data_IF_253493680404
#
_entry.id   IF_253493680404
#
_cell.length_a   1.000
_cell.length_b   1.000
_cell.length_c   1.000
_cell.angle_alpha   90.00
_cell.angle_beta   90.00
_cell.angle_gamma   90.00
#
_symmetry.space_group_name_H-M   'P 1'
#
loop_
_entity.id
_entity.type
_entity.pdbx_description
1 polymer ?
#
# COMPACT_ATOMS: atom_id res chain seq x y z
N UNK A 1 -22.38 14.35 2.07
CA UNK A 1 -22.84 15.30 1.36
C UNK A 1 -22.83 16.26 1.75
N UNK A 2 -22.76 17.50 1.12
CA UNK A 2 -23.20 18.70 1.39
C UNK A 2 -24.36 19.24 0.41
N UNK A 3 -25.33 19.96 0.72
CA UNK A 3 -26.54 20.52 0.34
C UNK A 3 -26.90 21.52 0.37
N UNK A 4 -26.60 21.76 -0.63
CA UNK A 4 -27.09 23.56 -1.07
C UNK A 4 -28.70 23.78 -1.61
N UNK A 5 -29.19 25.17 -0.73
CA UNK A 5 -30.85 24.75 -0.89
C UNK A 5 -30.93 26.00 -2.17
N UNK A 6 -29.91 26.38 -2.94
CA UNK A 6 -30.07 27.56 -3.67
C UNK A 6 -29.57 26.98 -4.87
N UNK A 7 -29.49 25.23 -5.37
CA UNK A 7 -29.24 24.87 -6.69
C UNK A 7 -28.18 25.01 -6.76
N UNK A 8 -26.97 25.76 -6.48
CA UNK A 8 -25.69 26.52 -6.91
C UNK A 8 -24.61 25.45 -6.83
N UNK A 9 -23.85 25.95 -8.28
CA UNK A 9 -22.47 24.32 -7.81
C UNK A 9 -21.80 24.76 -6.83
N UNK A 10 -21.14 23.85 -5.66
CA UNK A 10 -20.16 23.85 -4.67
C UNK A 10 -18.84 23.90 -5.21
N UNK A 11 -18.49 24.14 -4.61
CA UNK A 11 -16.76 24.24 -5.16
C UNK A 11 -16.24 23.35 -3.78
N UNK A 12 -15.07 22.32 -3.79
CA UNK A 12 -14.39 22.12 -3.05
C UNK A 12 -12.90 22.23 -3.32
N UNK A 13 -12.27 22.25 -2.28
CA UNK A 13 -10.55 22.87 -2.10
C UNK A 13 -10.23 21.89 -0.98
N UNK A 14 -8.77 21.92 -0.59
CA UNK A 14 -8.04 21.18 0.13
C UNK A 14 -6.94 22.07 0.65
N UNK A 15 -6.83 22.00 1.67
CA UNK A 15 -5.20 23.07 2.34
C UNK A 15 -4.70 21.95 1.88
N UNK A 16 -3.59 23.04 1.77
CA UNK A 16 -2.19 22.63 1.27
C UNK A 16 -1.30 21.73 2.06
N UNK A 17 -1.62 21.07 3.39
CA UNK A 17 -0.87 20.28 3.69
C UNK A 17 -1.38 18.91 3.48
N UNK A 18 -2.84 18.32 3.17
CA UNK A 18 -3.23 17.50 2.39
C UNK A 18 -2.72 17.52 0.62
N UNK A 19 -2.67 18.22 0.02
CA UNK A 19 -2.54 18.35 -1.04
C UNK A 19 -0.69 17.69 -1.20
N UNK A 20 -0.01 18.26 -0.48
CA UNK A 20 1.58 18.10 0.10
C UNK A 20 1.55 16.26 0.12
N UNK A 21 0.37 16.15 0.89
CA UNK A 21 0.40 14.34 1.12
C UNK A 21 -0.07 13.35 0.07
N UNK A 22 -0.24 13.99 -1.46
CA UNK A 22 -0.75 13.64 -2.53
C UNK A 22 -2.71 13.07 -2.04
N UNK A 23 -2.99 14.29 -1.17
CA UNK A 23 -4.98 14.12 -1.14
C UNK A 23 -5.27 14.77 -2.04
N UNK A 24 -6.28 13.94 -2.55
CA UNK A 24 -6.90 14.81 -3.87
C UNK A 24 -8.28 14.71 -3.47
N UNK A 25 -9.42 16.11 -4.67
CA UNK A 25 -10.43 15.78 -4.30
C UNK A 25 -11.23 16.28 -5.57
N UNK A 26 -12.45 15.83 -5.91
CA UNK A 26 -13.08 15.69 -6.78
C UNK A 26 -14.34 17.24 -7.28
N UNK A 27 -14.78 17.68 -7.88
CA UNK A 27 -16.08 18.32 -7.82
C UNK A 27 -17.37 17.76 -7.16
N UNK A 28 -17.19 16.91 -6.76
CA UNK A 28 -18.43 16.52 -5.99
C UNK A 28 -17.70 16.05 -4.99
N UNK A 29 -16.98 16.44 -3.91
CA UNK A 29 -16.28 16.44 -2.79
C UNK A 29 -15.83 15.19 -2.34
N UNK A 30 -15.42 14.49 -3.28
CA UNK A 30 -14.84 12.70 -2.76
C UNK A 30 -13.44 13.24 -2.75
N UNK A 31 -13.02 12.76 -2.05
CA UNK A 31 -11.15 12.17 -1.46
C UNK A 31 -10.79 11.13 -2.04
N UNK A 32 -9.45 11.26 -2.83
CA UNK A 32 -8.86 9.72 -2.72
C UNK A 32 -7.02 10.03 -2.20
N UNK A 33 -6.75 8.96 -1.58
CA UNK A 33 -5.50 9.01 -0.83
C UNK A 33 -4.37 8.03 -0.88
N UNK A 34 -3.68 7.83 -1.34
CA UNK A 34 -2.88 6.60 -0.78
C UNK A 34 -1.62 6.82 -0.12
N UNK A 35 -1.70 6.39 1.41
CA UNK A 35 -0.98 6.87 2.41
C UNK A 35 0.38 5.87 2.69
N UNK A 36 1.54 6.78 2.72
CA UNK A 36 2.70 5.92 2.50
C UNK A 36 3.16 5.93 4.14
N UNK A 37 4.70 5.43 4.32
CA UNK A 37 5.17 4.94 5.84
C UNK A 37 5.23 6.10 6.73
N UNK A 38 5.50 7.07 5.96
CA UNK A 38 6.01 8.52 6.62
C UNK A 38 4.22 9.27 6.76
N UNK A 39 3.49 9.17 6.85
CA UNK A 39 2.06 9.04 6.98
C UNK A 39 1.07 8.71 8.08
N UNK A 40 2.10 7.56 8.68
CA UNK A 40 1.11 6.58 9.87
C UNK A 40 1.02 7.83 10.95
N UNK A 41 -0.01 7.04 11.80
CA UNK A 41 -0.35 8.21 12.98
C UNK A 41 -1.71 9.29 12.18
N UNK A 42 -1.90 10.02 12.96
CA UNK A 42 -3.12 10.96 12.65
C UNK A 42 -2.57 12.11 11.77
N UNK A 43 -3.94 12.23 10.60
CA UNK A 43 -3.18 13.26 9.20
C UNK A 43 -4.46 13.94 9.53
N UNK A 44 -4.86 15.01 9.91
CA UNK A 44 -5.81 16.09 9.98
C UNK A 44 -5.72 16.00 7.90
N UNK A 45 -6.84 16.38 7.50
CA UNK A 45 -7.62 16.68 6.39
C UNK A 45 -8.64 17.64 6.15
N UNK A 46 -8.25 19.33 5.66
CA UNK A 46 -9.32 20.45 5.99
C UNK A 46 -9.87 20.17 4.30
N UNK A 47 -11.08 19.98 4.38
CA UNK A 47 -11.61 20.16 2.81
C UNK A 47 -12.34 21.86 3.19
N UNK A 48 -12.21 22.61 2.15
CA UNK A 48 -13.02 23.87 2.19
C UNK A 48 -13.82 23.99 1.04
N UNK A 49 -15.17 24.18 1.33
CA UNK A 49 -16.75 24.19 0.59
C UNK A 49 -16.72 26.01 0.89
N UNK A 50 -17.33 25.75 -0.96
CA UNK A 50 -17.44 27.16 -1.23
C UNK A 50 -18.40 27.50 -1.85
N UNK A 51 -19.72 28.27 -1.98
CA UNK A 51 -21.12 27.84 -2.71
C UNK A 51 -21.33 29.39 -3.54
N UNK A 52 -20.32 29.53 -4.05
CA UNK A 52 -19.67 30.72 -5.04
C UNK A 52 -20.73 32.53 -4.51
N UNK A 53 -21.53 32.34 -3.56
CA UNK A 53 -22.29 33.12 -2.76
C UNK A 53 -21.64 33.94 -1.77
N UNK A 54 -19.62 33.87 -2.04
CA UNK A 54 -19.03 34.40 -0.74
C UNK A 54 -18.90 33.52 0.74
N UNK A 55 -19.60 32.43 1.03
CA UNK A 55 -19.74 31.72 2.58
C UNK A 55 -18.96 30.56 1.71
N UNK A 56 -17.73 30.55 2.94
CA UNK A 56 -16.55 29.67 3.00
C UNK A 56 -16.87 28.74 4.58
N UNK A 57 -17.17 26.95 4.32
CA UNK A 57 -16.91 26.35 4.73
C UNK A 57 -16.28 25.37 4.85
N UNK A 58 -15.47 25.30 6.25
CA UNK A 58 -14.35 24.34 6.42
C UNK A 58 -14.71 23.24 7.75
N UNK A 59 -14.19 21.97 7.14
CA UNK A 59 -14.19 21.00 7.57
C UNK A 59 -13.13 20.29 7.68
N UNK A 60 -12.44 19.74 9.08
CA UNK A 60 -11.45 19.41 9.30
C UNK A 60 -11.62 17.83 9.72
N UNK A 61 -11.10 16.38 8.94
CA UNK A 61 -11.19 15.05 9.47
C UNK A 61 -9.92 14.54 9.06
N UNK A 62 -9.89 13.69 10.92
CA UNK A 62 -8.67 13.28 11.13
C UNK A 62 -8.75 11.73 10.50
N UNK A 63 -7.71 11.76 9.41
CA UNK A 63 -7.63 9.97 9.01
C UNK A 63 -6.42 9.39 9.75
N UNK A 64 -6.80 8.20 10.60
CA UNK A 64 -5.67 7.34 11.09
C UNK A 64 -5.07 6.51 10.38
N UNK A 65 -3.80 7.13 10.44
CA UNK A 65 -3.23 5.71 9.45
C UNK A 65 -2.66 4.34 10.21
N UNK A 66 -2.29 3.27 10.05
CA UNK A 66 -1.92 2.18 11.18
C UNK A 66 -0.62 1.46 10.54
N UNK A 67 0.35 1.09 11.28
CA UNK A 67 1.60 0.50 10.54
C UNK A 67 1.03 -1.06 10.05
N UNK A 68 1.43 -1.63 9.03
CA UNK A 68 1.20 -2.86 8.84
C UNK A 68 2.66 -3.45 9.85
N UNK A 69 2.13 -4.54 10.84
CA UNK A 69 2.89 -5.19 11.52
C UNK A 69 3.20 -6.61 11.44
N UNK A 70 2.40 -7.64 10.94
CA UNK A 70 2.21 -8.61 10.56
C UNK A 70 3.21 -8.78 9.32
N UNK A 71 4.10 -10.28 9.62
CA UNK A 71 5.55 -10.55 8.79
C UNK A 71 4.70 -11.02 7.36
N UNK A 72 5.11 -11.57 6.56
CA UNK A 72 4.56 -12.35 5.52
C UNK A 72 5.34 -13.86 5.96
N UNK A 73 4.19 -15.07 5.61
CA UNK A 73 4.43 -15.70 5.97
C UNK A 73 4.78 -16.73 4.60
N UNK A 74 6.17 -17.78 4.48
CA UNK A 74 7.16 -18.54 3.94
C UNK A 74 6.42 -19.59 3.75
N UNK A 75 6.21 -20.34 2.44
CA UNK A 75 6.34 -22.01 2.49
C UNK A 75 7.24 -21.90 1.70
N UNK A 76 7.81 -23.04 1.79
CA UNK A 76 8.81 -23.93 0.78
C UNK A 76 8.73 -25.43 0.86
N UNK A 77 8.13 -25.87 -0.47
CA UNK A 77 7.79 -27.25 -0.91
C UNK A 77 8.92 -27.61 -1.75
N UNK A 78 9.46 -28.55 -1.61
CA UNK A 78 10.47 -29.80 -2.22
C UNK A 78 9.87 -30.66 -3.22
N UNK A 79 9.99 -31.14 -3.98
CA UNK A 79 9.28 -32.14 -4.80
C UNK A 79 10.19 -33.14 -4.46
N UNK A 80 11.34 -33.44 -4.02
CA UNK A 80 11.66 -34.66 -2.86
C UNK A 80 12.38 -34.25 -1.58
N UNK A 81 11.87 -35.21 -0.53
CA UNK A 81 12.99 -34.93 0.64
C UNK A 81 13.95 -35.90 0.90
N UNK A 82 13.86 -37.21 -0.09
CA UNK A 82 15.05 -38.00 -0.25
C UNK A 82 15.91 -37.87 -1.36
N UNK A 83 16.66 -38.45 -1.58
CA UNK A 83 17.45 -38.44 -2.86
C UNK A 83 18.83 -39.06 -2.96
N UNK A 84 18.77 -39.42 -4.24
CA UNK A 84 20.03 -40.64 -4.61
C UNK A 84 21.29 -39.89 -4.76
N UNK A 85 22.64 -39.75 -5.00
CA UNK A 85 23.22 -39.27 -5.56
C UNK A 85 23.23 -38.72 -7.15
N UNK A 86 23.78 -37.36 -7.14
CA UNK A 86 23.40 -37.13 -8.92
C UNK A 86 22.04 -36.75 -9.02
N UNK A 87 20.72 -36.97 -8.68
CA UNK A 87 19.67 -36.71 -8.80
C UNK A 87 19.26 -35.04 -8.31
N UNK A 88 18.48 -34.44 -9.24
CA UNK A 88 18.15 -32.77 -9.38
C UNK A 88 16.85 -33.21 -8.29
N UNK A 89 16.81 -32.25 -7.21
CA UNK A 89 15.89 -31.62 -6.44
C UNK A 89 15.05 -30.06 -6.78
N UNK A 90 13.86 -30.08 -6.80
CA UNK A 90 13.27 -28.79 -7.44
C UNK A 90 12.75 -28.26 -6.09
N UNK A 91 13.06 -27.10 -5.50
CA UNK A 91 12.25 -26.35 -4.76
C UNK A 91 11.54 -25.25 -5.02
N UNK A 92 10.29 -24.95 -4.84
CA UNK A 92 9.46 -23.51 -4.62
C UNK A 92 9.15 -22.89 -3.25
N UNK A 93 9.82 -21.84 -3.32
CA UNK A 93 9.01 -20.93 -2.47
C UNK A 93 8.07 -20.41 -2.83
N UNK A 94 6.92 -20.06 -1.49
CA UNK A 94 5.73 -19.05 -1.92
C UNK A 94 6.37 -18.22 -0.20
N UNK A 95 5.23 -17.21 -0.86
CA UNK A 95 5.07 -15.81 -0.12
C UNK A 95 3.61 -15.54 0.06
N UNK A 96 2.77 -15.26 1.42
CA UNK A 96 1.62 -14.61 1.50
C UNK A 96 2.14 -13.67 2.43
N UNK A 97 1.41 -12.59 2.19
CA UNK A 97 1.23 -10.96 3.73
C UNK A 97 0.14 -10.82 3.58
N UNK A 98 -0.29 -9.89 4.31
CA UNK A 98 -1.73 -9.05 4.37
C UNK A 98 -2.16 -7.79 3.46
N UNK A 99 -0.56 -7.02 3.15
CA UNK A 99 -0.70 -6.00 2.68
C UNK A 99 0.01 -6.39 1.29
N UNK A 100 1.11 -6.71 1.39
CA UNK A 100 2.26 -6.70 -0.13
C UNK A 100 3.61 -7.72 0.54
N UNK A 101 3.86 -8.75 -0.16
CA UNK A 101 5.25 -9.24 0.05
C UNK A 101 5.90 -8.26 -0.96
N UNK A 102 6.98 -7.78 -0.65
CA UNK A 102 7.59 -6.35 -0.99
C UNK A 102 8.78 -7.73 -2.33
N UNK A 103 8.99 -8.96 -2.00
CA UNK A 103 9.88 -9.41 -2.65
C UNK A 103 10.21 -11.43 -2.07
N UNK A 104 10.74 -12.49 -3.03
CA UNK A 104 10.96 -13.62 -2.52
C UNK A 104 12.29 -13.86 -2.82
N UNK A 105 13.12 -14.35 -2.32
CA UNK A 105 14.59 -14.61 -2.87
C UNK A 105 14.76 -15.81 -2.05
N UNK A 106 14.99 -17.25 -2.88
CA UNK A 106 15.27 -18.03 -2.32
C UNK A 106 17.14 -18.47 -2.94
N UNK A 107 17.76 -18.68 -1.51
CA UNK A 107 19.19 -19.14 -1.42
C UNK A 107 19.48 -20.85 -0.73
N UNK A 108 19.58 -21.32 -1.62
CA UNK A 108 20.37 -22.52 -1.57
C UNK A 108 21.71 -22.56 -1.42
N UNK A 109 22.26 -23.12 -0.22
CA UNK A 109 23.97 -23.63 0.60
C UNK A 109 24.04 -24.87 0.03
N UNK A 110 24.43 -25.01 -0.70
CA UNK A 110 24.67 -26.53 -1.15
C UNK A 110 26.48 -26.74 -1.04
N UNK A 111 27.08 -26.49 -0.53
CA UNK A 111 28.63 -27.03 0.27
C UNK A 111 29.28 -26.17 -0.45
N UNK A 112 30.99 -26.76 -0.74
CA UNK A 112 32.00 -26.86 -1.55
C UNK A 112 31.47 -26.62 -3.19
N UNK A 113 30.79 -26.92 -3.83
CA UNK A 113 31.20 -27.91 -5.12
C UNK A 113 30.00 -27.18 -6.12
N UNK A 114 29.42 -26.66 -5.63
CA UNK A 114 28.62 -25.87 -6.82
C UNK A 114 28.24 -24.25 -7.02
N UNK A 115 27.81 -23.52 -7.97
CA UNK A 115 28.01 -22.30 -7.91
C UNK A 115 26.58 -21.99 -7.89
N UNK A 116 26.39 -21.18 -6.90
CA UNK A 116 24.94 -20.68 -6.45
C UNK A 116 24.68 -19.70 -7.66
N UNK A 117 22.95 -20.49 -8.03
CA UNK A 117 22.46 -19.72 -8.47
C UNK A 117 21.18 -18.97 -8.34
N UNK A 118 21.20 -17.31 -7.83
CA UNK A 118 20.13 -16.88 -7.43
C UNK A 118 18.92 -16.53 -8.30
N UNK A 119 17.81 -17.41 -7.92
CA UNK A 119 16.59 -17.08 -9.01
C UNK A 119 15.57 -16.01 -8.26
N UNK A 120 15.77 -14.93 -8.32
CA UNK A 120 14.60 -13.73 -7.71
C UNK A 120 13.30 -13.81 -8.66
N UNK A 121 12.33 -13.90 -7.82
CA UNK A 121 10.90 -14.03 -8.57
C UNK A 121 10.12 -13.02 -7.89
N UNK A 122 10.20 -11.88 -9.15
CA UNK A 122 9.24 -11.16 -8.72
C UNK A 122 7.87 -11.24 -8.50
N UNK A 123 7.12 -11.98 -7.79
CA UNK A 123 5.47 -12.15 -7.62
C UNK A 123 4.70 -10.73 -8.07
N UNK A 124 4.11 -10.81 -8.75
CA UNK A 124 3.24 -9.67 -9.11
C UNK A 124 1.90 -9.40 -8.41
#
# INVERSE_FOLDING_TARGET
>A
MATDIDNESLSYTLDFTSLNKGITIDKSGRIWWTPTTNNIGINPVTVTVNDNNSSILQQTYNLTVTADTIAPKVNLIANKTTVDKGETVTLQATATDNIKVAGLQLKVNIGTDYIPSTKTVNQT
#
